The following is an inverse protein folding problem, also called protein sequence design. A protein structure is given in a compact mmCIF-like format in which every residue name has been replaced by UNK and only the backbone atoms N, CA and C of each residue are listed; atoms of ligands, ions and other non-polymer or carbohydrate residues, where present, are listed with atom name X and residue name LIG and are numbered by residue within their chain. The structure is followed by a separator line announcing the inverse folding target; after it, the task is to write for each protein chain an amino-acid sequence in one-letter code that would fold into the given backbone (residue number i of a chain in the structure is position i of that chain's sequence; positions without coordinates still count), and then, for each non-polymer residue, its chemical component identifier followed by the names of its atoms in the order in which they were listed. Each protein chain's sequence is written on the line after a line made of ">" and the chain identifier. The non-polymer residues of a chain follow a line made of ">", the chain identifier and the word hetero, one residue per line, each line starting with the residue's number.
data_IF_900219693051
#
_entry.id   IF_900219693051
#
_cell.length_a   1.000
_cell.length_b   1.000
_cell.length_c   1.000
_cell.angle_alpha   90.00
_cell.angle_beta   90.00
_cell.angle_gamma   90.00
#
_symmetry.space_group_name_H-M   'P 1'
#
loop_
_entity.id
_entity.type
_entity.pdbx_description
1 polymer ?
#
# COMPACT_ATOMS: atom_id res chain seq x y z
N UNK A 1 29.50 33.88 -15.87
CA UNK A 1 28.98 32.29 -15.78
C UNK A 1 27.98 31.96 -16.90
N UNK A 2 28.68 31.31 -18.50
CA UNK A 2 28.05 30.50 -19.47
C UNK A 2 26.68 30.01 -18.46
N UNK A 3 25.78 30.84 -19.31
CA UNK A 3 24.56 30.45 -19.38
C UNK A 3 23.91 29.07 -20.13
N UNK A 4 23.01 28.23 -19.05
CA UNK A 4 22.83 26.67 -19.86
C UNK A 4 21.46 27.01 -19.88
N UNK A 5 21.60 26.02 -21.25
CA UNK A 5 19.87 25.74 -22.07
C UNK A 5 19.52 24.69 -21.12
N UNK A 6 18.08 25.09 -20.70
CA UNK A 6 17.42 24.02 -19.85
C UNK A 6 16.87 23.00 -20.52
N UNK A 7 16.68 23.29 -21.83
CA UNK A 7 15.85 22.48 -22.70
C UNK A 7 16.94 21.36 -22.98
N UNK A 8 18.35 21.56 -23.59
CA UNK A 8 19.55 20.99 -23.67
C UNK A 8 19.77 19.96 -22.54
N UNK A 9 19.22 20.61 -21.42
CA UNK A 9 20.04 19.55 -20.00
C UNK A 9 18.76 18.54 -19.68
N UNK A 10 17.73 19.23 -20.27
CA UNK A 10 16.61 18.19 -20.18
C UNK A 10 16.91 16.77 -21.12
N UNK A 11 17.30 17.30 -22.25
CA UNK A 11 17.48 16.34 -23.31
C UNK A 11 18.78 15.27 -23.54
N UNK A 12 19.47 15.85 -22.78
CA UNK A 12 20.79 15.16 -23.11
C UNK A 12 20.62 14.03 -21.34
N UNK A 13 19.62 14.34 -20.44
CA UNK A 13 19.31 13.70 -19.48
C UNK A 13 18.29 12.87 -19.66
N UNK A 14 17.96 12.15 -20.47
CA UNK A 14 16.90 10.79 -21.61
C UNK A 14 18.32 9.67 -20.80
N UNK A 15 19.54 10.29 -21.07
CA UNK A 15 20.52 9.10 -20.59
C UNK A 15 20.40 9.79 -19.13
N UNK A 16 20.23 9.29 -18.01
CA UNK A 16 20.39 10.06 -16.66
C UNK A 16 22.10 10.12 -16.47
N UNK A 17 22.15 11.16 -15.42
CA UNK A 17 23.62 11.35 -15.45
C UNK A 17 24.28 12.50 -15.87
N UNK A 18 23.98 12.61 -17.75
CA UNK A 18 24.54 13.13 -18.58
C UNK A 18 24.03 14.57 -18.67
N UNK A 19 22.83 14.92 -18.06
CA UNK A 19 22.53 16.24 -18.31
C UNK A 19 22.69 16.94 -17.14
N UNK A 20 23.22 16.46 -15.85
CA UNK A 20 24.31 16.71 -14.33
C UNK A 20 25.35 16.93 -14.73
N UNK A 21 25.93 16.41 -15.70
CA UNK A 21 27.22 16.71 -16.05
C UNK A 21 27.52 17.33 -16.69
N UNK A 22 26.87 17.83 -17.47
CA UNK A 22 26.31 19.37 -18.54
C UNK A 22 26.14 20.42 -17.12
N UNK A 23 25.23 20.90 -16.47
CA UNK A 23 25.54 21.50 -15.52
C UNK A 23 26.39 21.57 -14.14
N UNK A 24 27.87 20.55 -14.82
CA UNK A 24 29.00 20.71 -13.76
C UNK A 24 28.75 19.94 -12.88
N UNK A 25 28.01 19.51 -12.36
CA UNK A 25 27.72 18.52 -11.47
C UNK A 25 27.89 16.96 -11.65
N UNK A 26 29.38 17.14 -11.91
CA UNK A 26 30.19 15.72 -12.28
C UNK A 26 29.52 14.63 -11.47
N UNK A 27 29.63 14.82 -9.87
CA UNK A 27 29.70 13.29 -8.80
C UNK A 27 28.09 13.15 -9.06
N UNK A 28 27.32 14.15 -9.05
CA UNK A 28 25.60 13.70 -8.97
C UNK A 28 25.51 12.87 -10.56
N UNK A 29 26.19 13.19 -11.59
CA UNK A 29 26.02 12.74 -13.01
C UNK A 29 26.62 11.47 -12.99
N UNK A 30 27.29 11.05 -12.35
CA UNK A 30 28.07 9.77 -12.33
C UNK A 30 27.52 9.06 -11.15
N UNK A 31 26.91 9.28 -10.41
CA UNK A 31 26.03 8.62 -9.48
C UNK A 31 24.37 7.96 -10.24
N UNK A 32 24.22 9.13 -10.92
CA UNK A 32 22.76 9.01 -11.60
C UNK A 32 23.09 7.74 -12.92
N UNK A 33 24.57 7.54 -13.40
CA UNK A 33 24.84 7.31 -14.52
C UNK A 33 24.69 5.67 -13.69
N UNK A 34 25.45 5.68 -13.02
CA UNK A 34 26.02 4.36 -12.29
C UNK A 34 24.81 3.71 -12.04
N UNK A 35 23.73 4.39 -11.14
CA UNK A 35 21.92 3.43 -10.89
C UNK A 35 21.68 3.22 -12.05
N UNK A 36 21.69 3.82 -13.26
CA UNK A 36 21.23 3.85 -14.49
C UNK A 36 22.12 2.39 -15.37
N UNK A 37 23.41 2.35 -15.48
CA UNK A 37 24.30 0.84 -15.19
C UNK A 37 23.67 0.01 -14.54
N UNK A 38 23.83 -0.03 -13.29
CA UNK A 38 23.13 -1.56 -12.57
C UNK A 38 21.42 -1.57 -13.06
N UNK A 39 20.72 -1.04 -12.90
CA UNK A 39 19.28 -0.90 -13.23
C UNK A 39 18.87 -1.75 -14.85
N UNK A 40 20.01 -0.82 -16.00
CA UNK A 40 19.67 -1.54 -16.86
C UNK A 40 20.57 -3.25 -16.90
N UNK A 41 21.78 -3.47 -16.20
CA UNK A 41 21.93 -4.90 -16.12
C UNK A 41 21.03 -6.11 -15.11
N UNK A 42 20.57 -4.68 -14.03
CA UNK A 42 19.38 -5.67 -13.59
C UNK A 42 18.15 -6.37 -14.05
N UNK A 43 17.57 -4.99 -14.66
CA UNK A 43 16.42 -5.44 -16.12
C UNK A 43 16.55 -6.43 -16.94
N UNK A 44 17.83 -6.37 -17.67
CA UNK A 44 18.60 -7.33 -18.63
C UNK A 44 18.50 -8.71 -17.81
N UNK A 45 19.01 -8.96 -17.08
CA UNK A 45 19.32 -10.02 -16.33
C UNK A 45 18.35 -10.70 -15.87
N UNK A 46 17.58 -10.03 -15.43
CA UNK A 46 16.95 -10.39 -13.78
C UNK A 46 15.52 -10.04 -14.19
N UNK A 47 15.18 -8.64 -14.60
CA UNK A 47 13.38 -8.39 -14.26
C UNK A 47 12.57 -8.40 -15.79
N UNK A 48 13.41 -8.48 -16.49
CA UNK A 48 12.83 -8.76 -18.32
C UNK A 48 12.22 -10.26 -18.32
N UNK A 49 12.80 -11.08 -18.38
CA UNK A 49 12.10 -12.41 -17.55
C UNK A 49 11.16 -12.94 -17.19
N UNK A 50 11.50 -12.37 -16.00
CA UNK A 50 10.05 -11.90 -14.72
C UNK A 50 8.90 -11.51 -15.18
N UNK A 51 8.96 -10.39 -15.80
CA UNK A 51 8.10 -10.03 -16.15
C UNK A 51 7.48 -10.35 -17.24
N UNK A 52 8.40 -11.37 -18.59
CA UNK A 52 7.77 -11.71 -19.88
C UNK A 52 6.66 -12.85 -18.67
N UNK A 53 7.23 -13.68 -17.64
CA UNK A 53 6.42 -14.64 -16.74
C UNK A 53 5.47 -14.26 -16.36
N UNK A 54 5.33 -12.59 -15.65
CA UNK A 54 4.30 -12.41 -15.44
C UNK A 54 2.85 -12.04 -16.49
N UNK A 55 3.30 -11.88 -17.73
CA UNK A 55 2.07 -11.89 -18.81
C UNK A 55 1.82 -12.79 -19.48
N UNK A 56 2.99 -14.11 -19.42
CA UNK A 56 2.33 -15.40 -20.41
C UNK A 56 1.74 -16.49 -18.78
N UNK A 57 1.81 -15.82 -17.63
CA UNK A 57 1.78 -17.25 -16.43
C UNK A 57 1.96 -18.25 -16.60
N UNK A 58 3.28 -18.73 -17.76
CA UNK A 58 4.21 -20.15 -17.68
C UNK A 58 3.32 -21.00 -19.18
N UNK A 59 4.04 -21.89 -19.42
CA UNK A 59 3.97 -22.56 -21.00
C UNK A 59 3.62 -23.91 -20.43
N UNK A 60 4.13 -24.68 -18.99
CA UNK A 60 4.05 -26.09 -19.06
C UNK A 60 3.72 -26.64 -17.89
N UNK A 61 2.00 -27.00 -17.72
CA UNK A 61 1.56 -27.37 -16.77
C UNK A 61 2.09 -28.40 -16.06
N UNK A 62 1.90 -28.44 -14.67
CA UNK A 62 2.90 -29.38 -13.95
C UNK A 62 4.44 -29.41 -13.79
N UNK A 63 4.80 -28.22 -14.35
CA UNK A 63 6.06 -28.16 -14.29
C UNK A 63 6.59 -25.86 -13.57
N UNK A 64 5.47 -25.86 -14.26
CA UNK A 64 5.78 -24.06 -14.20
C UNK A 64 4.64 -23.69 -13.36
N UNK A 65 4.81 -22.91 -12.49
CA UNK A 65 4.01 -22.16 -11.26
C UNK A 65 3.33 -20.92 -11.42
N UNK A 66 2.55 -20.77 -11.99
CA UNK A 66 1.57 -19.54 -12.34
C UNK A 66 1.99 -18.23 -11.22
N UNK A 67 1.49 -18.89 -10.27
CA UNK A 67 1.23 -18.05 -9.10
C UNK A 67 2.66 -17.70 -8.73
N UNK A 68 3.83 -18.63 -8.75
CA UNK A 68 4.77 -18.23 -8.36
C UNK A 68 5.64 -16.98 -9.37
N UNK A 69 5.10 -17.16 -10.77
CA UNK A 69 5.38 -16.18 -11.92
C UNK A 69 4.91 -14.64 -11.46
N UNK A 70 3.92 -15.18 -11.20
CA UNK A 70 3.02 -13.52 -10.93
C UNK A 70 3.18 -12.76 -9.52
N UNK A 71 3.87 -13.77 -8.90
CA UNK A 71 4.30 -12.92 -7.50
C UNK A 71 5.47 -12.44 -7.50
N UNK A 72 6.77 -13.46 -7.97
CA UNK A 72 7.82 -12.43 -8.33
C UNK A 72 8.05 -11.62 -9.57
N UNK A 73 6.99 -11.58 -10.86
CA UNK A 73 6.84 -10.55 -11.47
C UNK A 73 6.50 -9.45 -11.06
N UNK A 74 5.35 -9.14 -10.09
CA UNK A 74 4.80 -8.71 -9.65
C UNK A 74 6.04 -7.37 -8.51
N UNK A 75 6.73 -8.49 -8.02
CA UNK A 75 7.94 -7.78 -6.93
C UNK A 75 9.23 -7.09 -8.19
N UNK A 76 9.03 -7.29 -9.17
CA UNK A 76 10.34 -6.87 -10.51
C UNK A 76 9.68 -6.12 -11.13
N UNK A 77 8.06 -5.26 -11.03
CA UNK A 77 7.67 -4.37 -11.44
C UNK A 77 7.57 -3.32 -10.65
N UNK A 78 7.85 -3.48 -9.24
CA UNK A 78 7.94 -2.41 -8.29
C UNK A 78 9.57 -1.78 -8.50
N UNK A 79 10.69 -2.62 -8.63
CA UNK A 79 11.56 -1.92 -8.96
C UNK A 79 11.31 -0.75 -10.26
N UNK A 80 10.57 -1.82 -11.70
CA UNK A 80 10.73 -1.08 -12.72
C UNK A 80 10.26 0.03 -12.05
N UNK A 81 9.32 0.66 -11.52
CA UNK A 81 8.30 1.87 -11.27
C UNK A 81 8.68 2.21 -10.77
N UNK A 82 9.86 1.86 -9.46
CA UNK A 82 10.76 3.01 -8.76
C UNK A 82 11.82 3.09 -10.38
N UNK A 83 12.13 2.74 -10.93
CA UNK A 83 13.11 3.02 -11.70
C UNK A 83 13.03 4.35 -12.55
N UNK A 84 11.35 4.13 -13.31
CA UNK A 84 10.53 5.23 -14.04
C UNK A 84 10.39 6.13 -13.31
N UNK A 85 10.07 6.34 -11.77
CA UNK A 85 9.92 7.75 -11.42
C UNK A 85 11.35 8.03 -11.35
N UNK A 86 12.46 7.24 -10.53
CA UNK A 86 14.01 8.00 -10.46
C UNK A 86 14.25 8.60 -11.94
N UNK A 87 14.15 8.48 -13.04
CA UNK A 87 14.11 8.39 -14.17
C UNK A 87 13.68 9.83 -15.10
N UNK A 88 12.40 10.25 -14.10
CA UNK A 88 11.36 11.38 -14.90
C UNK A 88 12.01 12.33 -13.51
N UNK A 89 12.19 12.00 -12.19
CA UNK A 89 12.93 12.84 -11.44
C UNK A 89 14.57 13.45 -11.66
N UNK A 90 15.01 12.72 -12.80
CA UNK A 90 16.20 12.79 -13.09
C UNK A 90 16.02 14.08 -14.19
N UNK A 91 15.48 14.01 -15.10
CA UNK A 91 15.22 14.84 -16.32
C UNK A 91 14.44 16.24 -15.37
N UNK A 92 13.47 16.31 -15.08
CA UNK A 92 13.07 17.33 -14.07
C UNK A 92 14.11 18.08 -13.31
N UNK A 93 15.53 17.61 -12.52
CA UNK A 93 16.27 17.74 -11.89
C UNK A 93 17.00 18.49 -12.52
N UNK A 94 17.91 17.47 -13.90
CA UNK A 94 18.61 18.51 -14.61
C UNK A 94 18.29 19.86 -15.51
N UNK A 95 16.45 19.75 -15.75
CA UNK A 95 16.27 21.11 -16.33
C UNK A 95 16.04 22.47 -15.46
N UNK A 96 15.82 21.53 -13.97
CA UNK A 96 15.81 22.79 -12.50
C UNK A 96 16.86 23.33 -12.68
N UNK A 97 18.19 22.25 -12.03
CA UNK A 97 19.27 22.95 -12.21
C UNK A 97 20.01 23.69 -13.24
N UNK A 98 19.41 23.73 -14.44
CA UNK A 98 20.16 24.66 -15.33
C UNK A 98 19.22 26.43 -15.14
N UNK A 99 18.28 25.94 -14.72
CA UNK A 99 17.24 27.54 -14.27
C UNK A 99 17.88 27.77 -13.44
N UNK A 100 18.20 27.40 -12.30
CA UNK A 100 18.71 27.73 -11.02
C UNK A 100 20.34 28.56 -11.61
N UNK A 101 21.06 28.05 -12.26
CA UNK A 101 22.22 28.15 -12.43
C UNK A 101 22.17 30.11 -13.06
N UNK A 102 20.99 29.79 -14.06
CA UNK A 102 20.64 30.62 -15.18
C UNK A 102 20.18 31.78 -14.10
N UNK A 103 19.86 31.92 -13.30
CA UNK A 103 19.24 33.13 -11.98
C UNK A 103 20.24 33.03 -11.07
N UNK A 104 21.38 32.71 -10.88
CA UNK A 104 22.30 33.03 -10.00
C UNK A 104 22.56 32.09 -8.57
N UNK A 105 21.10 31.16 -8.72
CA UNK A 105 21.32 30.34 -7.38
C UNK A 105 22.30 29.47 -7.23
N UNK A 106 23.00 29.11 -5.92
CA UNK A 106 23.92 28.45 -5.87
C UNK A 106 23.11 27.25 -5.81
N UNK A 107 24.27 26.60 -6.52
CA UNK A 107 23.66 24.41 -6.71
C UNK A 107 25.26 24.00 -6.39
N UNK A 108 24.94 22.53 -5.61
CA UNK A 108 25.61 22.11 -5.15
C UNK A 108 26.62 21.19 -6.27
N UNK A 109 28.10 21.85 -6.46
CA UNK A 109 28.47 20.97 -7.87
C UNK A 109 29.35 19.82 -7.12
N UNK A 110 30.26 19.49 -5.95
CA UNK A 110 30.88 18.77 -5.57
C UNK A 110 30.17 18.03 -4.60
N UNK A 111 30.48 16.49 -4.33
CA UNK A 111 30.36 15.51 -3.48
C UNK A 111 29.77 16.01 -2.10
N UNK A 112 30.85 16.88 -1.68
CA UNK A 112 30.92 17.10 0.17
C UNK A 112 29.51 18.22 0.04
N UNK A 113 29.14 19.13 -0.64
CA UNK A 113 28.27 20.26 -0.76
C UNK A 113 27.22 19.38 -1.37
N UNK A 114 26.96 18.47 -1.87
CA UNK A 114 25.92 17.41 -1.83
C UNK A 114 25.37 16.63 -0.41
N UNK A 115 26.44 15.81 0.17
CA UNK A 115 25.80 15.66 1.38
C UNK A 115 25.18 16.76 2.17
N UNK A 116 26.26 18.16 2.27
CA UNK A 116 25.34 19.03 3.66
C UNK A 116 24.25 19.33 3.09
N UNK A 117 24.15 20.07 1.89
CA UNK A 117 22.43 19.73 0.95
C UNK A 117 21.63 18.83 1.33
N UNK A 118 21.92 17.47 1.42
CA UNK A 118 21.03 16.51 1.76
C UNK A 118 21.09 16.48 3.48
N UNK A 119 22.02 16.93 4.34
CA UNK A 119 21.65 17.09 5.44
C UNK A 119 20.91 17.96 6.07
N UNK A 120 21.33 19.58 5.38
CA UNK A 120 20.79 20.87 5.87
C UNK A 120 19.18 20.94 5.55
N UNK A 121 18.77 20.00 4.53
CA UNK A 121 17.24 20.52 3.29
C UNK A 121 16.80 18.44 3.61
N UNK A 122 17.36 17.56 3.44
CA UNK A 122 16.73 16.33 3.32
C UNK A 122 16.88 15.36 3.98
N UNK A 123 17.05 15.81 5.27
CA UNK A 123 17.42 14.93 6.45
C UNK A 123 15.75 14.18 6.80
N UNK A 124 14.74 15.06 6.48
CA UNK A 124 13.21 14.71 6.77
C UNK A 124 12.89 13.44 5.93
N UNK A 125 13.46 13.55 4.60
CA UNK A 125 13.42 12.69 3.36
C UNK A 125 13.91 11.28 4.06
N UNK A 126 15.49 11.53 4.12
CA UNK A 126 16.47 10.67 4.43
C UNK A 126 15.91 9.41 5.96
N UNK A 127 15.25 9.82 6.89
CA UNK A 127 14.26 9.69 8.20
C UNK A 127 12.82 8.50 7.11
N UNK A 128 12.16 9.27 6.15
CA UNK A 128 11.41 8.43 5.90
C UNK A 128 11.09 7.53 4.59
N UNK A 129 12.74 7.50 4.01
CA UNK A 129 12.67 6.57 2.98
C UNK A 129 12.57 5.03 3.12
N UNK A 130 13.35 4.70 4.69
CA UNK A 130 13.37 3.16 5.27
C UNK A 130 11.65 3.01 5.13
N UNK A 131 11.46 3.80 5.89
CA UNK A 131 9.48 3.43 6.00
C UNK A 131 8.54 3.17 4.71
N UNK A 132 8.83 3.97 4.02
CA UNK A 132 8.35 4.06 2.52
C UNK A 132 8.68 2.66 1.92
N UNK A 133 10.28 2.27 1.61
CA UNK A 133 10.43 0.87 1.41
C UNK A 133 9.93 -0.25 2.49
N UNK A 134 10.48 -0.09 3.42
CA UNK A 134 9.04 -0.97 4.15
C UNK A 134 8.55 -1.38 3.93
N UNK A 135 7.55 -0.34 3.61
CA UNK A 135 5.64 0.35 3.18
C UNK A 135 5.65 -0.75 1.86
N UNK A 136 6.43 -0.13 1.05
CA UNK A 136 6.27 -1.18 -0.28
C UNK A 136 6.03 -2.43 -0.49
N UNK A 137 7.07 -3.01 0.64
CA UNK A 137 7.43 -5.00 0.74
C UNK A 137 6.02 -5.03 1.49
N UNK A 138 5.88 -4.56 2.60
CA UNK A 138 4.89 -5.43 3.94
C UNK A 138 3.23 -4.64 2.91
N UNK A 139 3.34 -3.70 2.55
CA UNK A 139 1.26 -3.48 2.13
C UNK A 139 1.59 -3.19 0.40
N UNK A 140 2.52 -2.55 -0.20
CA UNK A 140 2.17 -2.44 -1.05
C UNK A 140 2.23 -3.39 -2.83
N UNK A 141 3.30 -4.53 -1.83
CA UNK A 141 3.45 -5.55 -2.69
C UNK A 141 2.74 -6.48 -2.78
N UNK A 142 2.24 -7.22 -1.66
CA UNK A 142 0.74 -7.91 -1.39
C UNK A 142 -0.30 -7.33 -1.93
N UNK A 143 -0.76 -6.43 -2.12
CA UNK A 143 -1.97 -5.68 -2.78
C UNK A 143 -1.71 -5.84 -3.95
N UNK A 144 -0.68 -5.05 -5.19
CA UNK A 144 -0.39 -5.39 -6.49
C UNK A 144 -0.99 -7.25 -6.79
N UNK A 145 0.15 -7.69 -5.83
CA UNK A 145 -0.23 -9.46 -6.09
C UNK A 145 -1.76 -9.74 -5.80
N UNK A 146 -2.24 -9.29 -4.97
CA UNK A 146 -4.20 -10.01 -4.77
C UNK A 146 -4.78 -9.03 -5.78
N UNK A 147 -4.67 -7.85 -6.10
CA UNK A 147 -5.15 -7.35 -7.56
C UNK A 147 -4.80 -7.82 -8.74
N UNK A 148 -3.41 -8.37 -9.06
CA UNK A 148 -3.55 -8.87 -10.01
C UNK A 148 -4.31 -10.41 -10.12
N UNK A 149 -4.60 -11.34 -9.21
CA UNK A 149 -5.16 -12.49 -8.79
C UNK A 149 -6.47 -12.27 -9.28
N UNK A 150 -6.81 -10.88 -9.28
CA UNK A 150 -8.20 -10.79 -9.41
C UNK A 150 -8.14 -10.59 -10.65
N UNK A 151 -7.67 -10.40 -11.50
CA UNK A 151 -7.47 -10.42 -13.05
C UNK A 151 -7.39 -12.07 -14.02
N UNK A 152 -7.39 -13.05 -13.26
CA UNK A 152 -6.96 -14.30 -13.36
C UNK A 152 -8.06 -15.29 -13.15
N UNK A 153 -7.87 -16.49 -13.53
CA UNK A 153 -8.76 -17.88 -13.21
C UNK A 153 -8.61 -18.13 -12.13
N UNK A 154 -7.59 -17.74 -11.04
CA UNK A 154 -6.89 -18.79 -9.40
C UNK A 154 -8.95 -19.29 -9.09
N UNK A 155 -8.92 -20.53 -8.86
CA UNK A 155 -9.86 -20.89 -7.97
C UNK A 155 -9.45 -22.75 -7.79
N UNK A 156 -10.11 -23.27 -7.16
CA UNK A 156 -10.50 -24.82 -6.68
C UNK A 156 -9.44 -25.50 -8.10
N UNK A 157 -10.31 -25.25 -9.46
CA UNK A 157 -10.36 -25.93 -10.27
C UNK A 157 -8.87 -25.29 -11.45
N UNK A 158 -8.17 -24.48 -10.87
CA UNK A 158 -7.03 -24.00 -11.64
C UNK A 158 -5.81 -24.05 -10.58
N UNK A 159 -5.69 -24.92 -10.04
CA UNK A 159 -4.71 -24.87 -9.06
C UNK A 159 -3.28 -25.09 -9.69
N UNK A 160 -2.06 -24.53 -9.34
CA UNK A 160 -0.69 -24.67 -10.13
C UNK A 160 0.02 -25.14 -8.68
N UNK A 161 0.88 -25.91 -9.57
CA UNK A 161 1.47 -25.75 -10.61
C UNK A 161 0.41 -26.91 -11.48
N UNK A 162 -0.46 -27.94 -11.37
CA UNK A 162 -1.18 -28.88 -11.95
C UNK A 162 -1.84 -28.26 -13.35
N UNK A 163 -2.59 -27.08 -13.05
CA UNK A 163 -2.89 -26.28 -14.10
C UNK A 163 -2.11 -24.74 -13.91
N UNK A 164 -2.21 -23.85 -15.33
CA UNK A 164 -1.55 -22.44 -14.55
C UNK A 164 -2.59 -21.78 -15.05
N UNK A 165 -2.57 -20.76 -14.69
CA UNK A 165 -3.48 -19.67 -14.74
C UNK A 165 -3.71 -18.97 -15.90
N UNK A 166 -4.50 -18.24 -16.03
CA UNK A 166 -4.63 -17.31 -17.60
C UNK A 166 -5.37 -15.85 -17.22
N UNK A 167 -5.00 -14.88 -17.63
CA UNK A 167 -5.11 -13.60 -17.50
C UNK A 167 -6.89 -13.48 -18.30
N UNK A 168 -8.25 -12.94 -16.85
CA UNK A 168 -9.47 -13.42 -17.72
C UNK A 168 -9.73 -12.04 -17.54
N UNK A 169 -8.83 -10.93 -17.57
CA UNK A 169 -9.69 -9.77 -17.40
C UNK A 169 -10.42 -9.34 -16.71
N UNK A 170 -11.31 -8.79 -17.09
CA UNK A 170 -12.15 -8.34 -16.29
C UNK A 170 -13.91 -8.95 -16.01
N UNK A 171 -13.62 -10.33 -16.64
CA UNK A 171 -14.71 -11.66 -16.45
C UNK A 171 -15.22 -12.01 -14.68
N UNK A 172 -14.02 -12.18 -13.95
CA UNK A 172 -14.59 -11.81 -12.62
C UNK A 172 -15.46 -10.83 -11.89
N UNK A 173 -14.94 -9.75 -12.70
CA UNK A 173 -16.14 -8.59 -11.82
C UNK A 173 -17.67 -7.77 -12.81
N UNK A 174 -17.49 -8.49 -14.28
CA UNK A 174 -18.64 -8.74 -14.68
C UNK A 174 -19.73 -10.16 -14.00
N UNK A 175 -18.73 -10.59 -13.29
CA UNK A 175 -19.84 -12.25 -13.18
C UNK A 175 -20.31 -12.08 -11.94
N UNK A 176 -19.86 -11.29 -11.21
CA UNK A 176 -20.40 -10.63 -9.85
C UNK A 176 -21.84 -10.14 -10.29
N UNK A 177 -21.97 -9.37 -11.18
CA UNK A 177 -23.07 -8.88 -11.67
C UNK A 177 -24.26 -9.88 -12.66
N UNK A 178 -23.44 -10.18 -13.41
CA UNK A 178 -24.31 -11.17 -14.10
C UNK A 178 -24.76 -12.25 -14.01
N UNK A 179 -24.21 -12.66 -12.95
CA UNK A 179 -24.18 -14.40 -12.22
C UNK A 179 -25.11 -14.38 -11.55
N UNK A 180 -26.59 -15.07 -11.33
CA UNK A 180 -28.01 -14.24 -10.30
C UNK A 180 -27.28 -14.74 -8.81
N UNK A 181 -26.48 -15.98 -8.89
CA UNK A 181 -26.04 -16.39 -7.42
C UNK A 181 -24.77 -15.06 -6.88
N UNK A 182 -23.93 -15.40 -7.91
CA UNK A 182 -22.93 -14.32 -7.18
C UNK A 182 -23.34 -12.75 -6.91
N UNK A 183 -24.85 -12.27 -7.50
CA UNK A 183 -24.69 -11.27 -7.24
C UNK A 183 -26.44 -11.47 -6.27
N UNK A 184 -26.79 -12.09 -5.89
CA UNK A 184 -27.78 -11.95 -4.89
C UNK A 184 -26.68 -12.07 -3.78
N UNK A 185 -25.26 -12.86 -3.36
CA UNK A 185 -24.68 -12.92 -2.31
C UNK A 185 -24.10 -11.62 -2.06
N UNK A 186 -23.05 -11.14 -3.14
CA UNK A 186 -22.22 -9.72 -3.18
C UNK A 186 -23.76 -8.63 -2.59
N UNK A 187 -24.84 -8.59 -2.73
CA UNK A 187 -25.59 -8.22 -2.44
C UNK A 187 -25.97 -7.63 -0.79
N UNK A 188 -26.46 -9.28 -0.71
CA UNK A 188 -26.50 -9.63 0.64
C UNK A 188 -25.66 -8.93 1.74
N UNK A 189 -24.11 -9.24 1.32
CA UNK A 189 -22.67 -9.05 2.23
C UNK A 189 -23.12 -7.52 1.66
N UNK A 190 -23.26 -6.93 0.85
CA UNK A 190 -22.73 -5.99 0.53
C UNK A 190 -23.53 -4.91 1.24
N UNK A 191 -24.54 -5.12 1.52
CA UNK A 191 -25.95 -4.01 2.35
C UNK A 191 -25.71 -4.38 3.92
N UNK A 192 -25.08 -5.75 4.18
CA UNK A 192 -25.21 -5.86 5.57
C UNK A 192 -23.99 -5.21 5.95
N UNK A 193 -22.77 -4.97 5.14
CA UNK A 193 -21.53 -4.18 5.32
C UNK A 193 -21.29 -3.29 5.49
N UNK A 194 -22.30 -2.24 5.12
CA UNK A 194 -23.01 -1.02 4.85
C UNK A 194 -24.02 -0.60 6.14
N UNK A 195 -24.61 -1.40 5.96
CA UNK A 195 -25.49 -1.67 7.43
C UNK A 195 -24.79 -1.22 8.75
N UNK A 196 -24.42 -2.44 8.69
CA UNK A 196 -23.43 -2.59 10.28
C UNK A 196 -22.75 -1.53 10.25
N UNK A 197 -21.29 -1.21 8.98
CA UNK A 197 -20.75 -0.06 9.03
C UNK A 197 -20.99 1.62 9.91
N UNK A 198 -22.07 1.53 9.08
CA UNK A 198 -22.96 3.08 9.56
C UNK A 198 -23.73 3.07 10.69
N UNK A 199 -23.74 1.55 11.08
CA UNK A 199 -25.23 1.28 12.32
C UNK A 199 -23.76 1.59 13.55
N UNK A 200 -23.58 0.77 13.32
CA UNK A 200 -22.17 0.79 14.14
C UNK A 200 -20.99 1.65 14.76
N UNK A 201 -20.61 2.47 13.21
CA UNK A 201 -20.26 3.70 13.66
C UNK A 201 -20.82 4.77 14.23
N UNK A 202 -21.75 5.10 13.54
CA UNK A 202 -22.96 6.10 13.87
C UNK A 202 -22.95 6.15 15.62
N UNK A 203 -23.22 4.67 16.34
CA UNK A 203 -23.79 4.54 16.92
C UNK A 203 -22.57 4.68 18.13
N UNK A 204 -21.57 4.07 18.02
CA UNK A 204 -20.16 4.54 18.43
C UNK A 204 -20.11 5.81 18.45
N UNK A 205 -19.80 6.46 17.64
CA UNK A 205 -19.24 8.05 17.87
C UNK A 205 -20.03 8.92 18.68
N UNK A 206 -21.63 8.51 18.55
CA UNK A 206 -22.49 9.36 19.34
C UNK A 206 -22.70 8.89 20.79
N UNK A 207 -22.73 7.64 21.01
CA UNK A 207 -21.98 7.45 22.67
C UNK A 207 -21.28 7.49 23.70
N UNK A 208 -20.11 7.72 22.51
CA UNK A 208 -18.70 7.92 22.80
C UNK A 208 -18.46 9.34 22.78
N UNK A 209 -19.31 10.83 22.12
CA UNK A 209 -19.17 11.76 22.56
C UNK A 209 -20.74 11.64 23.64
N UNK A 210 -21.23 11.43 23.96
CA UNK A 210 -22.41 11.82 24.68
C UNK A 210 -22.12 11.52 25.96
N UNK A 211 -20.62 10.09 25.98
CA UNK A 211 -20.01 9.86 27.14
C UNK A 211 -18.91 11.10 27.60
N UNK A 212 -18.43 11.32 26.70
CA UNK A 212 -17.13 11.98 27.00
C UNK A 212 -17.90 13.16 27.77
N UNK A 213 -18.84 13.81 27.23
CA UNK A 213 -19.43 15.03 27.58
C UNK A 213 -19.83 14.47 28.92
N UNK A 214 -20.73 14.02 29.26
CA UNK A 214 -21.00 13.61 30.88
C UNK A 214 -19.63 13.30 31.46
N UNK A 215 -18.64 12.58 31.29
CA UNK A 215 -17.16 11.83 32.36
C UNK A 215 -16.79 13.53 32.33
N UNK A 216 -16.74 14.36 31.47
CA UNK A 216 -15.90 15.75 31.65
C UNK A 216 -16.75 16.80 32.42
N UNK A 217 -18.03 16.62 32.98
CA UNK A 217 -18.59 17.80 33.60
C UNK A 217 -17.96 18.09 35.36
N UNK A 218 -17.93 19.22 35.41
CA UNK A 218 -17.55 19.82 36.65
C UNK A 218 -18.07 19.11 37.54
N UNK A 219 -18.83 18.64 37.94
CA UNK A 219 -19.77 17.60 39.36
C UNK A 219 -19.33 16.37 38.99
N UNK A 220 -18.77 15.93 38.09
CA UNK A 220 -18.13 14.49 38.04
C UNK A 220 -17.10 13.98 39.03
N UNK A 221 -16.98 13.21 39.95
CA UNK A 221 -15.98 13.42 41.00
C UNK A 221 -15.32 11.50 40.32
N UNK A 222 -14.40 11.86 40.51
CA UNK A 222 -13.60 10.68 40.15
C UNK A 222 -13.46 10.09 38.69
N UNK A 223 -13.20 11.28 37.81
CA UNK A 223 -13.02 11.01 36.26
C UNK A 223 -11.99 10.48 35.81
N UNK A 224 -10.77 9.70 36.85
CA UNK A 224 -9.90 8.65 36.58
C UNK A 224 -10.47 7.07 36.57
N UNK A 225 -11.79 6.89 37.55
CA UNK A 225 -11.85 5.76 37.61
C UNK A 225 -12.89 5.60 36.28
N UNK A 226 -13.63 6.27 35.96
CA UNK A 226 -14.63 6.52 34.41
C UNK A 226 -13.64 6.05 33.07
N UNK A 227 -12.52 6.86 33.09
CA UNK A 227 -11.71 6.84 32.26
C UNK A 227 -10.92 5.35 32.22
N UNK A 228 -10.51 4.83 33.17
CA UNK A 228 -10.45 3.26 33.20
C UNK A 228 -11.71 2.68 32.81
N UNK A 229 -12.54 2.40 33.23
CA UNK A 229 -13.60 1.91 33.06
C UNK A 229 -13.73 1.88 31.49
N UNK A 230 -13.72 3.34 30.84
CA UNK A 230 -13.86 3.35 29.22
C UNK A 230 -12.81 2.29 28.52
N UNK A 231 -11.61 2.28 29.19
CA UNK A 231 -10.49 1.64 28.60
C UNK A 231 -10.40 0.23 28.28
N UNK A 232 -11.27 -0.25 29.48
CA UNK A 232 -11.26 -1.82 30.06
C UNK A 232 -11.48 -3.08 28.87
N UNK A 233 -12.21 -2.55 28.14
CA UNK A 233 -12.76 -3.39 27.00
C UNK A 233 -12.38 -3.51 25.86
N UNK A 234 -11.46 -1.80 25.48
CA UNK A 234 -10.56 -2.18 24.70
C UNK A 234 -9.46 -2.73 25.30
N UNK A 235 -8.93 -2.84 26.60
CA UNK A 235 -7.96 -4.10 26.74
C UNK A 235 -8.02 -5.48 26.65
N UNK A 236 -9.85 -6.22 26.60
CA UNK A 236 -10.22 -7.38 26.05
C UNK A 236 -9.44 -7.79 24.83
N UNK A 237 -9.34 -8.68 23.99
CA UNK A 237 -8.70 -9.55 22.80
C UNK A 237 -10.33 -9.67 22.52
N UNK A 238 -10.53 -9.14 20.88
CA UNK A 238 -11.82 -9.35 20.08
C UNK A 238 -12.36 -10.88 20.15
N UNK A 239 -11.02 -11.53 20.40
CA UNK A 239 -11.85 -12.82 20.40
C UNK A 239 -12.30 -13.12 21.34
N UNK A 240 -11.89 -13.21 22.55
CA UNK A 240 -12.70 -13.34 23.64
C UNK A 240 -14.12 -12.61 24.11
N UNK A 241 -13.91 -11.58 23.74
CA UNK A 241 -15.20 -10.53 23.74
C UNK A 241 -16.68 -11.88 22.79
N UNK A 242 -15.85 -11.79 22.03
CA UNK A 242 -16.93 -12.86 20.49
C UNK A 242 -17.01 -14.60 21.65
N UNK A 243 -16.20 -14.73 22.10
CA UNK A 243 -16.72 -16.21 22.78
C UNK A 243 -17.61 -16.03 23.99
N UNK A 244 -17.39 -15.21 24.50
CA UNK A 244 -17.89 -14.41 25.86
C UNK A 244 -19.31 -14.21 25.49
N UNK A 245 -19.55 -13.18 24.26
CA UNK A 245 -20.98 -12.76 23.94
C UNK A 245 -21.63 -14.31 23.38
N UNK A 246 -20.83 -15.42 22.50
CA UNK A 246 -21.26 -16.20 22.24
C UNK A 246 -22.38 -17.60 23.04
N UNK A 247 -21.36 -17.99 24.27
CA UNK A 247 -21.09 -18.12 25.77
C UNK A 247 -22.97 -17.64 26.29
N UNK A 248 -22.95 -16.09 26.92
CA UNK A 248 -24.21 -15.49 26.98
C UNK A 248 -25.04 -15.60 26.32
N UNK A 249 -25.49 -15.84 24.57
CA UNK A 249 -26.40 -15.79 23.79
C UNK A 249 -26.67 -17.26 23.22
N UNK A 250 -26.07 -18.50 24.27
CA UNK A 250 -26.34 -20.03 23.87
C UNK A 250 -27.79 -20.04 24.30
N UNK A 251 -28.35 -21.15 23.04
CA UNK A 251 -29.61 -21.09 23.26
C UNK A 251 -30.37 -21.99 24.25
N UNK A 252 -29.09 -23.28 24.87
CA UNK A 252 -29.91 -23.83 25.66
C UNK A 252 -29.70 -23.80 27.39
N UNK A 253 -27.94 -22.86 27.39
CA UNK A 253 -27.51 -22.53 28.79
C UNK A 253 -27.01 -21.18 29.06
N UNK A 254 -27.00 -20.24 27.74
CA UNK A 254 -26.89 -19.02 27.84
C UNK A 254 -27.44 -18.19 29.12
N UNK A 255 -26.63 -17.50 29.63
CA UNK A 255 -27.07 -16.21 30.96
C UNK A 255 -28.17 -15.35 30.38
N UNK A 256 -28.01 -14.62 29.24
CA UNK A 256 -29.03 -14.16 28.85
C UNK A 256 -30.74 -14.41 28.81
N UNK A 257 -30.77 -16.26 28.05
CA UNK A 257 -31.70 -17.00 28.27
C UNK A 257 -32.14 -17.33 29.51
N UNK A 258 -31.60 -18.43 30.51
CA UNK A 258 -31.79 -18.30 31.23
C UNK A 258 -32.28 -17.61 32.55
N UNK A 259 -31.10 -16.48 32.63
CA UNK A 259 -31.62 -15.11 33.63
C UNK A 259 -32.06 -13.96 33.66
N UNK A 260 -31.77 -13.07 31.83
CA UNK A 260 -32.58 -11.97 31.76
C UNK A 260 -34.21 -12.57 30.99
N UNK A 261 -33.90 -13.40 29.89
CA UNK A 261 -35.42 -13.15 29.24
C UNK A 261 -36.35 -13.60 30.36
N UNK A 262 -36.84 -14.68 31.50
CA UNK A 262 -37.64 -14.55 31.89
C UNK A 262 -37.79 -13.54 32.90
N UNK A 263 -37.01 -13.01 33.38
CA UNK A 263 -37.44 -11.40 34.29
C UNK A 263 -37.96 -10.51 33.41
N UNK A 264 -37.59 -10.55 32.15
CA UNK A 264 -38.21 -9.55 31.12
C UNK A 264 -39.85 -9.86 31.41
N UNK A 265 -40.06 -11.25 30.51
CA UNK A 265 -41.57 -12.34 30.65
C UNK A 265 -42.25 -12.31 31.59
N UNK A 266 -41.87 -11.54 32.79
CA UNK A 266 -42.67 -11.28 33.67
C UNK A 266 -43.42 -9.54 34.25
N UNK A 267 -42.73 -8.70 33.10
CA UNK A 267 -43.07 -7.15 33.72
C UNK A 267 -43.55 -7.35 32.04
#
# INVERSE_FOLDING_TARGET
>A
MEKQQPSKAALLSIIPGLGQIYNKQKAKGFIFLGVTIVFVLYFLALAAPELHNLITLGDKPGRDNSLFMLIRGAFHLIFVVVYVLFYFSNIKDAYTIAKRINNGIPVPRTFKDMIKGIYENGFPYLLIIPSYVAMTFAIIFPVIVTLMIAFTNYDFQHLPPNKLLDWVGLTNFTNIWSLSTFRSAFGAVLSWTIIWALSASTLQIVIGIFTAIIANQPFIKGKRIFGVIFLLPWAVPAFITILTFSNMFNDSVGAINTQVLPILAKV
#
